data_IF_819800888239
#
_entry.id   IF_819800888239
#
_cell.length_a   1.000
_cell.length_b   1.000
_cell.length_c   1.000
_cell.angle_alpha   90.00
_cell.angle_beta   90.00
_cell.angle_gamma   90.00
#
_symmetry.space_group_name_H-M   'P 1'
#
loop_
_entity.id
_entity.type
_entity.pdbx_description
1 polymer ?
#
# COMPACT_ATOMS: atom_id res chain seq x y z
N UNK A 1 6.89 -36.93 -40.47
CA UNK A 1 6.31 -35.77 -40.16
C UNK A 1 6.33 -35.41 -39.04
N UNK A 2 7.58 -34.80 -38.33
CA UNK A 2 8.11 -34.21 -37.18
C UNK A 2 7.53 -32.92 -37.17
N UNK A 3 6.06 -32.62 -35.85
CA UNK A 3 4.95 -31.64 -35.95
C UNK A 3 6.84 -30.77 -34.99
N UNK A 4 7.37 -29.63 -35.95
CA UNK A 4 8.52 -28.97 -34.80
C UNK A 4 7.55 -27.78 -34.07
N UNK A 5 6.73 -27.97 -33.43
CA UNK A 5 6.72 -26.99 -32.28
C UNK A 5 7.56 -25.72 -32.27
N UNK A 6 7.16 -24.92 -33.44
CA UNK A 6 8.14 -23.74 -33.03
C UNK A 6 7.42 -23.15 -31.65
N UNK A 7 8.51 -22.52 -30.77
CA UNK A 7 8.74 -22.52 -29.30
C UNK A 7 8.45 -20.79 -29.65
N UNK A 8 7.46 -19.82 -29.61
CA UNK A 8 7.27 -18.85 -30.04
C UNK A 8 7.75 -18.12 -29.19
N UNK A 9 8.78 -17.27 -28.81
CA UNK A 9 9.49 -16.76 -27.72
C UNK A 9 8.17 -15.10 -27.67
N UNK A 10 8.05 -15.36 -26.64
CA UNK A 10 6.98 -14.04 -26.06
C UNK A 10 7.59 -12.56 -26.37
N UNK A 11 6.64 -11.95 -27.09
CA UNK A 11 7.29 -10.58 -27.14
C UNK A 11 6.69 -9.65 -25.88
N UNK A 12 8.12 -8.28 -25.86
CA UNK A 12 7.69 -7.85 -24.30
C UNK A 12 7.39 -6.04 -25.23
N UNK A 13 6.37 -5.47 -25.30
CA UNK A 13 6.21 -4.05 -25.58
C UNK A 13 5.67 -3.28 -24.31
N UNK A 14 5.21 -2.55 -25.18
CA UNK A 14 4.47 -1.81 -23.75
C UNK A 14 3.01 -1.57 -23.96
N UNK A 15 1.83 -1.21 -23.26
CA UNK A 15 0.86 -1.41 -22.96
C UNK A 15 0.20 -1.11 -23.52
N UNK A 16 -0.77 -1.32 -24.09
CA UNK A 16 -1.64 -1.44 -25.74
C UNK A 16 -3.50 -0.96 -24.99
N UNK A 17 -4.01 -0.11 -25.55
CA UNK A 17 -5.66 -0.25 -25.47
C UNK A 17 -5.93 -2.06 -25.73
N UNK A 18 -6.93 -2.21 -25.10
CA UNK A 18 -7.42 -3.89 -24.95
C UNK A 18 -6.19 -4.53 -24.13
N UNK A 19 -5.15 -4.31 -23.95
CA UNK A 19 -4.75 -5.37 -23.11
C UNK A 19 -4.82 -5.32 -21.46
N UNK A 20 -5.86 -4.35 -20.78
CA UNK A 20 -6.33 -4.32 -19.79
C UNK A 20 -7.04 -6.00 -18.91
N UNK A 21 -7.99 -5.95 -19.56
CA UNK A 21 -8.74 -7.42 -19.28
C UNK A 21 -7.93 -8.32 -19.55
N UNK A 22 -6.57 -9.05 -20.25
CA UNK A 22 -5.92 -9.88 -20.48
C UNK A 22 -5.05 -9.96 -19.83
N UNK A 23 -4.90 -8.66 -19.05
CA UNK A 23 -3.27 -8.44 -18.29
C UNK A 23 -3.95 -8.95 -17.26
N UNK A 24 -5.03 -8.41 -16.34
CA UNK A 24 -6.08 -9.00 -15.14
C UNK A 24 -6.12 -10.50 -15.00
N UNK A 25 -6.50 -11.10 -16.23
CA UNK A 25 -7.02 -12.29 -16.16
C UNK A 25 -5.69 -13.22 -15.82
N UNK A 26 -4.46 -13.08 -16.92
CA UNK A 26 -3.02 -13.50 -16.37
C UNK A 26 -2.54 -13.26 -15.11
N UNK A 27 -3.02 -11.91 -14.67
CA UNK A 27 -2.36 -11.57 -12.90
C UNK A 27 -3.34 -12.68 -12.01
N UNK A 28 -4.59 -13.03 -12.11
CA UNK A 28 -5.50 -13.74 -10.98
C UNK A 28 -4.41 -14.92 -11.47
N UNK A 29 -4.21 -15.88 -12.65
CA UNK A 29 -3.57 -16.98 -12.32
C UNK A 29 -2.27 -17.20 -11.82
N UNK A 30 -1.51 -15.66 -11.96
CA UNK A 30 -0.09 -16.16 -11.87
C UNK A 30 -0.01 -15.46 -10.28
N UNK A 31 -0.88 -14.62 -9.71
CA UNK A 31 -0.38 -14.08 -8.42
C UNK A 31 -1.83 -14.19 -7.24
N UNK A 32 -2.22 -15.76 -7.15
CA UNK A 32 -3.25 -16.03 -6.29
C UNK A 32 -3.59 -15.60 -4.88
N UNK A 33 -1.88 -15.52 -3.98
CA UNK A 33 -2.23 -14.74 -2.79
C UNK A 33 -2.83 -13.20 -3.19
N UNK A 34 -2.90 -12.37 -4.05
CA UNK A 34 -2.64 -11.08 -4.55
C UNK A 34 -3.37 -10.93 -5.36
N UNK A 35 -4.77 -11.74 -5.94
CA UNK A 35 -5.82 -11.13 -6.96
C UNK A 35 -5.89 -9.73 -7.47
N UNK A 36 -6.08 -9.61 -8.11
CA UNK A 36 -6.50 -8.18 -8.81
C UNK A 36 -8.03 -8.03 -9.08
N UNK A 37 -8.83 -7.16 -9.33
CA UNK A 37 -10.32 -6.98 -10.22
C UNK A 37 -9.86 -5.87 -11.29
N UNK A 38 -10.50 -5.73 -12.25
CA UNK A 38 -10.87 -4.59 -13.29
C UNK A 38 -10.58 -3.02 -13.03
N UNK A 39 -11.22 -3.40 -11.47
CA UNK A 39 -11.89 -1.64 -10.87
C UNK A 39 -10.43 -1.53 -10.16
N UNK A 40 -9.84 -2.30 -9.27
CA UNK A 40 -8.52 -2.20 -8.37
C UNK A 40 -7.10 -1.58 -9.78
N UNK A 41 -7.13 -2.57 -10.83
CA UNK A 41 -6.21 -2.60 -11.84
C UNK A 41 -6.55 -0.91 -12.42
N UNK A 42 -8.07 -0.60 -12.88
CA UNK A 42 -7.83 0.74 -13.45
C UNK A 42 -7.62 2.03 -12.66
N UNK A 43 -8.27 1.81 -11.10
CA UNK A 43 -8.43 2.58 -10.08
C UNK A 43 -6.83 2.69 -9.92
N UNK A 44 -5.75 1.67 -9.64
CA UNK A 44 -4.52 1.94 -8.84
C UNK A 44 -3.17 2.00 -10.29
N UNK A 45 -3.56 1.29 -11.20
CA UNK A 45 -2.37 1.94 -12.16
C UNK A 45 -3.28 3.00 -13.37
N UNK A 46 -4.53 2.43 -14.13
CA UNK A 46 -4.91 3.07 -15.37
C UNK A 46 -5.13 4.38 -14.96
N UNK A 47 -5.46 5.00 -14.03
CA UNK A 47 -5.91 6.79 -13.24
C UNK A 47 -5.07 7.16 -12.43
N UNK A 48 -3.82 5.96 -12.49
CA UNK A 48 -2.76 7.09 -11.62
C UNK A 48 -1.91 8.13 -12.59
N UNK A 49 -2.22 9.63 -12.03
CA UNK A 49 -1.22 10.56 -12.75
C UNK A 49 0.18 10.21 -13.25
N UNK A 50 0.78 9.62 -12.61
CA UNK A 50 1.73 8.67 -13.02
C UNK A 50 2.04 7.53 -14.22
N UNK A 51 1.01 7.28 -14.59
CA UNK A 51 1.16 6.00 -15.32
C UNK A 51 1.09 6.47 -16.25
N UNK A 52 2.40 6.04 -17.47
CA UNK A 52 3.05 5.76 -18.52
C UNK A 52 3.02 4.87 -19.04
N UNK A 53 2.08 4.15 -20.41
CA UNK A 53 2.34 2.52 -20.82
C UNK A 53 3.28 2.40 -21.29
N UNK A 54 4.31 3.05 -21.25
CA UNK A 54 5.66 2.27 -21.94
C UNK A 54 6.19 2.10 -20.53
N UNK A 55 6.28 2.61 -19.63
CA UNK A 55 6.35 1.74 -18.43
C UNK A 55 5.68 0.82 -17.79
N UNK A 56 4.72 0.09 -18.55
CA UNK A 56 4.26 -1.08 -18.11
C UNK A 56 4.52 -1.99 -19.42
N UNK A 57 5.59 -3.27 -19.00
CA UNK A 57 5.93 -4.33 -20.52
C UNK A 57 4.89 -5.12 -20.24
N UNK A 58 4.41 -5.56 -21.47
CA UNK A 58 3.44 -6.30 -21.44
C UNK A 58 4.06 -7.66 -22.45
N UNK A 59 3.95 -8.82 -21.59
CA UNK A 59 4.35 -9.90 -22.54
C UNK A 59 3.52 -10.41 -23.10
N UNK A 60 3.51 -11.14 -24.54
CA UNK A 60 2.31 -11.29 -25.63
C UNK A 60 2.97 -13.03 -26.03
N UNK A 61 2.38 -13.94 -26.14
CA UNK A 61 2.39 -14.95 -26.87
C UNK A 61 1.17 -15.14 -27.67
N UNK A 62 1.32 -14.85 -28.89
CA UNK A 62 -0.10 -14.80 -29.72
C UNK A 62 -0.56 -13.23 -29.43
N UNK A 63 -1.86 -13.86 -29.45
CA UNK A 63 -3.44 -13.00 -28.66
C UNK A 63 -2.90 -12.72 -26.91
N UNK A 64 -2.68 -13.70 -26.75
CA UNK A 64 -2.35 -14.07 -24.94
C UNK A 64 -1.24 -13.06 -24.42
N UNK A 65 -1.97 -12.29 -23.08
CA UNK A 65 -0.96 -11.47 -21.90
C UNK A 65 -0.75 -13.02 -21.55
N UNK A 66 0.73 -13.04 -20.92
CA UNK A 66 1.52 -14.37 -20.36
C UNK A 66 2.25 -13.74 -19.43
N UNK A 67 2.66 -12.23 -19.13
CA UNK A 67 3.61 -11.72 -17.98
C UNK A 67 3.34 -10.32 -18.48
N UNK A 68 3.52 -9.34 -17.18
CA UNK A 68 3.87 -8.01 -17.24
C UNK A 68 5.02 -7.43 -15.98
N UNK A 69 5.51 -6.67 -16.32
CA UNK A 69 6.04 -5.94 -15.23
C UNK A 69 5.77 -4.12 -15.38
N UNK A 70 5.26 -3.46 -13.95
CA UNK A 70 5.13 -2.15 -14.62
C UNK A 70 6.05 -1.50 -13.96
N UNK A 71 6.99 -0.55 -14.56
CA UNK A 71 7.79 0.70 -13.92
C UNK A 71 7.06 1.56 -13.79
N UNK A 72 7.43 2.47 -12.67
CA UNK A 72 6.69 4.07 -12.78
C UNK A 72 7.54 5.06 -12.16
N UNK A 73 7.75 5.96 -12.33
CA UNK A 73 8.11 7.59 -12.31
C UNK A 73 7.12 8.66 -12.24
N UNK A 74 7.79 9.27 -11.11
CA UNK A 74 6.47 10.51 -10.52
C UNK A 74 6.82 11.56 -12.20
N UNK A 75 5.36 11.68 -12.85
CA UNK A 75 5.42 12.96 -13.34
C UNK A 75 4.69 14.17 -13.01
N UNK A 76 4.44 13.84 -11.68
CA UNK A 76 3.29 14.54 -11.28
C UNK A 76 3.92 14.48 -9.45
N UNK A 77 4.13 15.73 -9.00
CA UNK A 77 4.67 15.36 -7.50
C UNK A 77 3.66 14.92 -6.84
N UNK A 78 3.79 14.18 -5.47
CA UNK A 78 2.71 14.48 -4.11
C UNK A 78 2.77 15.69 -3.46
N UNK A 79 1.58 16.55 -3.25
CA UNK A 79 1.74 17.61 -2.86
C UNK A 79 2.81 18.00 -1.37
N UNK A 80 3.76 18.70 -1.51
CA UNK A 80 5.04 18.79 -0.47
C UNK A 80 5.96 18.27 -1.13
N UNK A 81 6.12 17.70 -1.82
CA UNK A 81 7.40 16.74 -2.58
C UNK A 81 7.90 17.27 -4.30
N UNK A 82 8.78 17.06 -4.21
CA UNK A 82 9.21 16.75 -5.67
C UNK A 82 9.05 15.87 -6.98
N UNK A 83 9.70 15.49 -7.83
CA UNK A 83 9.50 14.76 -8.55
C UNK A 83 10.06 13.25 -8.50
N UNK A 84 11.05 13.58 -7.55
CA UNK A 84 11.54 11.96 -6.99
C UNK A 84 12.60 11.82 -8.18
N UNK A 85 13.57 12.52 -8.68
CA UNK A 85 14.23 12.41 -10.06
C UNK A 85 14.87 11.00 -9.83
N UNK A 86 15.83 10.87 -8.90
CA UNK A 86 16.10 9.68 -8.97
C UNK A 86 15.78 8.36 -8.67
N UNK A 87 14.38 8.51 -8.57
CA UNK A 87 13.72 7.43 -7.69
C UNK A 87 12.55 6.99 -9.04
N UNK A 88 12.61 5.15 -8.55
CA UNK A 88 11.57 4.69 -9.83
C UNK A 88 11.31 3.62 -8.94
N UNK A 89 9.65 2.99 -9.30
CA UNK A 89 9.59 2.24 -8.58
C UNK A 89 9.35 0.51 -9.34
N UNK A 90 9.15 -0.41 -9.31
CA UNK A 90 8.21 -1.28 -9.83
C UNK A 90 7.19 -1.90 -9.11
N UNK A 91 5.69 -1.48 -9.42
CA UNK A 91 4.56 -2.01 -8.24
C UNK A 91 4.76 -3.61 -8.14
N UNK A 92 4.53 -3.99 -9.36
CA UNK A 92 4.25 -4.93 -9.70
C UNK A 92 5.00 -6.05 -10.42
N UNK A 93 5.43 -7.05 -11.02
CA UNK A 93 5.46 -8.68 -11.99
C UNK A 93 5.15 -9.70 -11.78
N UNK A 94 4.76 -10.34 -12.96
CA UNK A 94 4.19 -11.65 -12.80
C UNK A 94 4.35 -12.33 -14.00
N UNK A 95 4.55 -13.73 -14.28
CA UNK A 95 4.24 -14.24 -15.22
C UNK A 95 3.88 -15.33 -15.20
N UNK A 96 2.86 -15.53 -16.41
CA UNK A 96 1.98 -16.89 -16.23
C UNK A 96 2.63 -18.44 -15.69
N UNK A 97 1.96 -19.13 -15.23
CA UNK A 97 2.50 -20.40 -14.67
C UNK A 97 3.03 -20.99 -16.07
N UNK A 98 2.40 -20.85 -17.18
CA UNK A 98 2.46 -21.83 -18.22
C UNK A 98 3.89 -21.62 -19.24
N UNK A 99 4.18 -20.11 -18.88
CA UNK A 99 5.17 -19.14 -19.26
C UNK A 99 6.49 -19.56 -18.28
N UNK A 100 6.65 -19.54 -17.16
CA UNK A 100 7.38 -20.09 -16.37
C UNK A 100 8.80 -20.86 -16.86
N UNK A 101 9.59 -20.31 -16.52
CA UNK A 101 11.06 -21.54 -16.54
C UNK A 101 12.32 -20.92 -17.81
N UNK A 102 11.16 -19.61 -18.85
CA UNK A 102 12.19 -19.84 -20.09
C UNK A 102 12.98 -18.21 -19.91
N UNK A 103 12.97 -17.89 -18.43
CA UNK A 103 13.84 -16.48 -18.30
C UNK A 103 12.99 -15.33 -18.61
N UNK A 104 11.54 -14.96 -19.12
CA UNK A 104 10.75 -14.39 -19.25
C UNK A 104 10.90 -13.25 -18.20
N UNK A 105 10.37 -13.88 -16.66
CA UNK A 105 10.42 -12.94 -15.64
C UNK A 105 11.98 -11.95 -16.04
N UNK A 106 13.11 -12.33 -15.95
CA UNK A 106 13.78 -11.73 -16.07
C UNK A 106 14.29 -10.46 -16.76
N UNK A 107 14.00 -11.17 -18.63
CA UNK A 107 13.15 -10.03 -19.14
C UNK A 107 12.64 -8.98 -18.99
N UNK A 108 11.63 -9.00 -18.76
CA UNK A 108 10.45 -8.27 -18.13
C UNK A 108 10.64 -7.07 -16.84
N UNK A 109 11.43 -7.78 -15.94
CA UNK A 109 12.51 -6.80 -15.10
C UNK A 109 13.61 -6.16 -15.86
N UNK A 110 14.00 -6.62 -16.48
CA UNK A 110 15.49 -5.95 -17.10
C UNK A 110 15.14 -4.72 -17.86
N UNK A 111 13.80 -5.31 -18.85
CA UNK A 111 13.20 -4.17 -19.52
C UNK A 111 12.73 -2.71 -18.89
N UNK A 112 12.01 -3.19 -17.37
CA UNK A 112 11.38 -2.20 -17.18
C UNK A 112 12.13 -1.43 -16.39
N UNK A 113 13.68 -1.89 -15.29
CA UNK A 113 14.92 -1.61 -14.75
C UNK A 113 15.42 -0.36 -16.08
N UNK A 114 15.18 -1.12 -17.95
CA UNK A 114 16.08 -0.71 -18.90
C UNK A 114 15.20 0.74 -18.90
N UNK A 115 13.85 0.85 -19.11
CA UNK A 115 13.37 2.12 -18.91
C UNK A 115 13.69 2.98 -17.62
N UNK A 116 13.47 2.75 -16.87
CA UNK A 116 13.47 3.49 -15.49
C UNK A 116 15.03 4.24 -15.76
N UNK A 117 16.17 3.85 -16.18
CA UNK A 117 17.47 4.09 -16.11
C UNK A 117 17.42 5.35 -17.06
N UNK A 118 16.98 4.74 -18.63
CA UNK A 118 16.61 5.58 -19.84
C UNK A 118 16.18 6.93 -19.20
N UNK A 119 15.35 6.74 -18.19
CA UNK A 119 14.75 8.19 -17.25
C UNK A 119 14.96 9.23 -15.87
N UNK A 120 16.57 8.29 -16.32
CA UNK A 120 17.43 9.00 -14.95
C UNK A 120 17.52 8.27 -13.68
N UNK A 121 16.67 7.63 -13.50
CA UNK A 121 16.16 6.95 -12.20
C UNK A 121 17.41 5.76 -11.76
N UNK A 122 18.00 5.98 -10.96
CA UNK A 122 18.98 5.41 -9.93
C UNK A 122 18.81 4.17 -9.19
N UNK A 123 17.52 4.33 -8.71
CA UNK A 123 17.29 4.02 -6.99
C UNK A 123 15.86 3.29 -7.69
N UNK A 124 15.33 1.67 -7.51
CA UNK A 124 14.14 1.59 -8.09
C UNK A 124 13.59 0.66 -6.40
N UNK A 125 12.99 0.88 -6.16
CA UNK A 125 12.05 0.54 -5.31
C UNK A 125 11.15 -0.90 -5.71
N UNK A 126 11.74 -1.81 -5.55
CA UNK A 126 10.04 -2.94 -5.45
C UNK A 126 8.95 -2.31 -4.83
N UNK A 127 7.53 -2.93 -5.61
CA UNK A 127 6.47 -2.38 -4.72
C UNK A 127 6.82 -0.90 -3.85
N UNK A 128 5.99 -0.86 -3.20
CA UNK A 128 6.10 0.37 -1.70
C UNK A 128 5.91 1.44 -2.71
N UNK A 129 5.34 1.82 -3.68
CA UNK A 129 5.06 3.07 -4.51
C UNK A 129 3.60 3.96 -4.14
N UNK A 130 3.97 4.75 -3.66
CA UNK A 130 2.82 5.84 -2.71
C UNK A 130 2.33 6.88 -3.77
N UNK A 131 1.05 7.45 -3.50
CA UNK A 131 0.00 6.86 -2.26
C UNK A 131 -0.47 5.28 -3.06
N UNK A 132 -0.22 5.17 -4.21
CA UNK A 132 -0.95 3.85 -5.34
C UNK A 132 -0.22 2.90 -4.85
N UNK A 133 -0.42 1.66 -3.32
CA UNK A 133 -0.33 0.95 -3.11
C UNK A 133 -1.47 -0.04 -3.91
N UNK A 134 -0.33 -0.80 -5.08
CA UNK A 134 -0.88 -2.46 -5.73
C UNK A 134 -0.47 -3.49 -4.28
N UNK A 135 0.42 -3.17 -3.82
CA UNK A 135 1.24 -4.08 -2.31
C UNK A 135 2.08 -3.29 -1.74
N UNK A 136 2.57 -3.65 -0.24
CA UNK A 136 3.02 -2.95 0.33
C UNK A 136 4.64 -3.24 0.12
N UNK A 137 5.10 -4.81 -0.67
CA UNK A 137 6.45 -5.16 -0.83
C UNK A 137 6.33 -6.49 -1.64
N UNK A 138 6.94 -7.64 -1.37
CA UNK A 138 7.04 -8.75 -1.81
C UNK A 138 6.93 -9.65 -0.57
N UNK A 139 6.21 -10.63 -1.07
CA UNK A 139 5.59 -12.09 0.23
C UNK A 139 6.83 -13.00 -0.52
N UNK A 140 7.73 -13.10 0.26
CA UNK A 140 8.73 -14.41 -0.06
C UNK A 140 8.32 -15.73 0.27
N UNK A 141 6.94 -15.79 1.02
CA UNK A 141 6.39 -16.78 1.28
C UNK A 141 5.57 -17.49 0.58
N UNK A 142 5.06 -16.47 -0.19
CA UNK A 142 3.74 -17.15 -0.87
C UNK A 142 4.58 -16.91 -2.89
N UNK A 143 5.36 -16.08 -2.96
CA UNK A 143 6.14 -16.22 -4.31
C UNK A 143 7.91 -16.17 -4.01
N UNK A 144 8.49 -17.63 -3.36
CA UNK A 144 10.10 -17.23 -3.46
C UNK A 144 10.99 -17.30 -4.75
N UNK A 145 9.89 -17.99 -5.91
CA UNK A 145 10.80 -17.60 -7.04
C UNK A 145 10.74 -16.61 -7.47
N UNK A 146 10.43 -15.22 -6.84
CA UNK A 146 10.16 -14.16 -7.27
C UNK A 146 10.90 -12.99 -6.43
N UNK A 147 10.52 -13.82 -5.13
CA UNK A 147 12.26 -12.88 -4.30
C UNK A 147 13.86 -13.51 -4.59
N UNK A 148 14.06 -14.62 -5.41
CA UNK A 148 15.21 -15.10 -6.02
C UNK A 148 15.69 -14.41 -7.12
N UNK A 149 14.54 -14.04 -7.52
CA UNK A 149 15.06 -13.44 -9.61
C UNK A 149 14.94 -12.18 -8.80
N UNK A 150 14.77 -11.15 -8.06
CA UNK A 150 15.05 -9.82 -7.85
C UNK A 150 16.25 -9.83 -6.77
N UNK A 151 16.42 -10.84 -6.21
CA UNK A 151 17.87 -10.66 -5.41
C UNK A 151 18.69 -10.75 -6.63
N UNK A 152 18.91 -12.01 -7.47
CA UNK A 152 19.50 -12.09 -8.75
C UNK A 152 19.65 -10.89 -9.64
N UNK A 153 18.90 -9.49 -9.52
CA UNK A 153 18.83 -8.62 -10.30
C UNK A 153 19.15 -7.55 -9.40
N UNK A 154 19.58 -7.64 -8.34
CA UNK A 154 20.58 -6.53 -6.92
C UNK A 154 19.99 -5.99 -6.93
N UNK A 155 18.46 -6.71 -6.26
CA UNK A 155 17.39 -5.73 -5.42
C UNK A 155 17.79 -6.45 -3.89
N UNK A 156 17.63 -5.59 -2.79
CA UNK A 156 18.30 -5.99 -1.28
C UNK A 156 17.01 -5.60 -0.49
N UNK A 157 16.90 -6.44 0.37
CA UNK A 157 15.60 -6.38 1.51
C UNK A 157 15.74 -5.12 2.70
N UNK A 158 15.23 -3.91 2.30
CA UNK A 158 15.64 -2.65 3.30
C UNK A 158 14.86 -2.91 4.79
N UNK A 159 13.76 -2.98 4.79
CA UNK A 159 12.64 -3.61 5.75
C UNK A 159 12.13 -4.58 5.80
N UNK A 160 10.82 -5.33 6.35
CA UNK A 160 9.80 -5.84 6.49
C UNK A 160 9.04 -5.32 6.65
N UNK A 161 7.35 -4.86 6.56
CA UNK A 161 6.39 -4.83 6.84
C UNK A 161 5.21 -5.81 6.78
N UNK A 162 4.71 -5.96 8.07
CA UNK A 162 3.41 -6.97 8.63
C UNK A 162 2.19 -6.59 8.48
N UNK A 163 1.39 -7.22 7.32
CA UNK A 163 -0.39 -6.72 7.25
C UNK A 163 -0.39 -7.90 8.69
N UNK A 164 -1.47 -7.31 9.34
CA UNK A 164 -2.26 -7.42 10.83
C UNK A 164 -3.87 -7.45 10.51
N UNK A 165 -4.50 -8.33 11.13
CA UNK A 165 -5.85 -8.10 11.20
C UNK A 165 -6.43 -8.13 12.62
N UNK A 166 -7.76 -8.22 13.05
CA UNK A 166 -8.28 -8.78 14.24
C UNK A 166 -9.56 -9.04 13.45
N UNK A 167 -10.26 -9.66 14.12
CA UNK A 167 -11.77 -9.94 14.67
C UNK A 167 -12.50 -8.83 15.09
N UNK A 168 -13.63 -8.27 14.70
CA UNK A 168 -14.73 -7.28 15.72
C UNK A 168 -15.71 -7.96 15.75
N UNK A 169 -16.16 -9.06 15.24
CA UNK A 169 -17.29 -9.99 16.09
C UNK A 169 -17.37 -9.78 17.21
N UNK A 170 -18.47 -9.41 17.74
CA UNK A 170 -18.47 -9.12 19.52
C UNK A 170 -17.56 -8.11 20.18
N UNK A 171 -16.57 -7.61 19.25
CA UNK A 171 -16.18 -6.65 19.92
C UNK A 171 -16.85 -5.51 20.92
N UNK A 172 -16.02 -5.22 22.12
CA UNK A 172 -16.24 -3.94 22.64
C UNK A 172 -15.15 -2.88 23.04
N UNK A 173 -14.61 -1.97 23.28
CA UNK A 173 -13.80 -1.42 24.13
C UNK A 173 -13.56 -2.03 25.32
N UNK A 174 -12.33 -2.48 25.44
CA UNK A 174 -11.84 -2.99 27.19
C UNK A 174 -11.78 -1.33 28.37
N UNK A 175 -12.24 -1.97 29.06
CA UNK A 175 -12.60 -1.25 30.57
C UNK A 175 -11.91 -0.47 30.56
N UNK A 176 -10.01 -0.85 30.38
CA UNK A 176 -9.12 -0.40 30.81
C UNK A 176 -8.67 0.79 29.89
N UNK A 177 -9.42 1.06 28.70
CA UNK A 177 -9.25 1.11 27.73
C UNK A 177 -10.38 3.02 27.53
N UNK A 178 -11.12 2.10 28.74
CA UNK A 178 -12.37 3.30 28.45
C UNK A 178 -12.01 4.06 30.00
N UNK A 179 -11.75 3.65 30.76
CA UNK A 179 -11.15 3.97 32.04
C UNK A 179 -10.06 5.19 31.33
N UNK A 180 -9.11 4.58 30.46
CA UNK A 180 -7.95 5.71 29.81
C UNK A 180 -8.36 6.83 29.06
N UNK A 181 -9.59 7.11 28.18
CA UNK A 181 -10.43 7.51 27.63
C UNK A 181 -10.76 8.96 28.22
N UNK A 182 -11.66 8.10 29.45
CA UNK A 182 -12.35 9.29 30.11
C UNK A 182 -11.13 10.08 31.27
N UNK A 183 -9.82 9.73 31.65
CA UNK A 183 -9.17 10.18 32.10
C UNK A 183 -8.42 11.13 31.65
N UNK A 184 -8.17 11.07 30.22
CA UNK A 184 -7.85 12.24 29.14
C UNK A 184 -9.02 13.05 28.92
N UNK A 185 -9.87 12.51 28.99
CA UNK A 185 -11.12 13.69 28.92
C UNK A 185 -10.99 14.59 29.70
N UNK A 186 -10.90 14.04 31.25
CA UNK A 186 -10.67 14.62 32.57
C UNK A 186 -9.98 15.55 32.40
N UNK A 187 -8.70 15.31 31.74
CA UNK A 187 -7.31 16.29 31.29
C UNK A 187 -7.76 17.26 30.32
N UNK A 188 -8.61 17.07 29.88
CA UNK A 188 -9.26 18.08 28.43
C UNK A 188 -8.68 17.98 27.23
N UNK A 189 -8.27 16.47 26.91
CA UNK A 189 -8.15 15.72 25.88
C UNK A 189 -9.57 15.79 24.93
N UNK A 190 -9.52 16.08 23.54
CA UNK A 190 -10.95 15.72 22.90
C UNK A 190 -11.19 14.79 22.12
N UNK A 191 -11.99 13.80 22.08
CA UNK A 191 -11.90 12.62 20.88
C UNK A 191 -13.21 13.12 19.92
N UNK A 192 -12.81 13.41 18.63
CA UNK A 192 -14.08 13.68 17.66
C UNK A 192 -14.20 13.36 16.38
N UNK A 193 -15.61 13.43 15.69
CA UNK A 193 -15.13 13.32 14.37
C UNK A 193 -14.77 14.68 13.76
N UNK A 194 -13.68 15.10 13.02
CA UNK A 194 -13.07 16.23 12.40
C UNK A 194 -14.46 16.63 11.93
N UNK A 195 -14.52 18.28 11.56
CA UNK A 195 -15.46 18.96 10.72
C UNK A 195 -14.36 19.76 9.40
N UNK A 196 -14.77 20.30 8.77
CA UNK A 196 -14.39 20.61 7.65
C UNK A 196 -12.94 21.93 7.98
N UNK A 197 -13.04 22.50 9.08
CA UNK A 197 -12.32 23.26 9.70
C UNK A 197 -10.97 22.45 10.03
N UNK A 198 -10.80 21.56 10.33
CA UNK A 198 -9.79 20.51 11.22
C UNK A 198 -8.95 20.08 9.87
N UNK A 199 -9.71 20.17 8.64
CA UNK A 199 -9.10 19.25 7.28
C UNK A 199 -7.69 20.15 6.95
N UNK A 200 -7.41 21.38 7.13
CA UNK A 200 -6.01 21.86 7.03
C UNK A 200 -4.87 21.12 7.87
N UNK A 201 -5.39 21.73 9.46
CA UNK A 201 -4.96 21.10 10.70
C UNK A 201 -4.26 19.46 10.64
N UNK A 202 -5.47 19.06 10.11
CA UNK A 202 -5.14 17.34 9.77
C UNK A 202 -4.62 16.85 8.70
N UNK A 203 -4.54 17.31 7.69
CA UNK A 203 -3.44 17.33 6.89
C UNK A 203 -2.26 17.75 6.67
N UNK A 204 -1.51 18.85 7.48
CA UNK A 204 -0.52 19.06 8.28
C UNK A 204 0.16 18.45 9.69
N UNK A 205 -0.61 17.89 10.31
CA UNK A 205 -0.63 17.08 10.83
C UNK A 205 0.07 15.32 10.50
N UNK A 206 -0.57 15.28 9.54
CA UNK A 206 -0.18 13.84 8.47
C UNK A 206 1.01 14.15 7.57
N UNK A 207 0.76 15.30 7.14
CA UNK A 207 2.43 15.42 6.08
C UNK A 207 3.43 15.88 6.82
N UNK A 208 3.19 16.75 7.40
CA UNK A 208 4.67 16.95 8.93
C UNK A 208 5.09 15.94 9.81
N UNK A 209 4.64 15.16 10.09
CA UNK A 209 4.66 14.23 11.08
C UNK A 209 5.13 12.71 11.00
N UNK A 210 4.31 12.32 9.79
CA UNK A 210 4.35 10.92 9.49
C UNK A 210 4.86 10.68 7.91
N UNK A 211 4.52 11.64 6.92
CA UNK A 211 4.94 11.53 5.95
C UNK A 211 3.86 12.48 4.32
N UNK A 212 4.21 12.57 3.48
CA UNK A 212 3.73 13.43 2.57
C UNK A 212 2.20 12.48 1.77
N UNK A 213 2.89 11.15 1.57
CA UNK A 213 1.90 10.19 1.04
C UNK A 213 0.58 9.91 2.01
N UNK A 214 0.78 10.20 3.40
CA UNK A 214 -0.61 10.05 4.19
C UNK A 214 -1.06 11.43 3.95
N UNK A 215 -1.00 12.52 4.11
CA UNK A 215 -1.92 13.08 3.93
C UNK A 215 -2.22 13.25 2.39
N UNK A 216 -1.75 12.63 1.34
CA UNK A 216 -2.28 12.49 -0.13
C UNK A 216 -3.22 11.70 0.14
N UNK A 217 -3.25 10.40 0.94
CA UNK A 217 -4.24 9.04 0.82
C UNK A 217 -5.18 9.71 1.53
N UNK A 218 -4.99 10.67 2.92
CA UNK A 218 -6.39 11.50 3.41
C UNK A 218 -7.25 12.13 2.38
N UNK A 219 -5.95 12.94 1.71
CA UNK A 219 -7.27 13.70 0.93
C UNK A 219 -7.73 13.36 -0.15
N UNK A 220 -7.42 12.31 -0.90
CA UNK A 220 -7.93 11.53 -1.84
C UNK A 220 -8.67 11.10 -1.62
N UNK A 221 -9.15 10.00 -0.89
CA UNK A 221 -10.47 9.17 0.30
C UNK A 221 -11.35 10.29 0.19
N UNK A 222 -11.24 11.51 1.45
CA UNK A 222 -12.21 12.30 1.28
C UNK A 222 -12.38 13.11 -0.09
N UNK A 223 -11.78 13.32 -1.48
CA UNK A 223 -12.17 13.87 -2.55
C UNK A 223 -13.02 13.16 -3.22
N UNK A 224 -12.52 11.55 -3.16
CA UNK A 224 -13.60 10.38 -3.31
C UNK A 224 -14.96 10.32 -2.80
N UNK A 225 -15.10 10.56 -1.86
CA UNK A 225 -16.44 10.85 -1.43
C UNK A 225 -16.05 10.14 0.11
N UNK A 226 -15.53 9.63 0.86
CA UNK A 226 -15.15 9.15 2.06
C UNK A 226 -15.62 9.96 3.27
N UNK A 227 -16.17 9.27 3.49
CA UNK A 227 -17.42 10.30 5.08
C UNK A 227 -16.25 11.14 6.53
N UNK A 228 -16.36 11.79 6.67
CA UNK A 228 -15.55 12.42 7.85
C UNK A 228 -15.94 11.46 9.01
N UNK A 229 -17.38 10.94 9.37
CA UNK A 229 -17.02 9.92 10.62
C UNK A 229 -16.45 8.56 10.59
N UNK A 230 -15.83 8.84 9.07
CA UNK A 230 -14.56 7.55 9.46
C UNK A 230 -13.20 8.06 9.95
N UNK A 231 -13.42 8.74 10.23
CA UNK A 231 -12.13 9.44 11.23
C UNK A 231 -12.29 9.86 12.77
N UNK A 232 -11.26 9.60 13.24
CA UNK A 232 -11.38 10.12 14.78
C UNK A 232 -10.13 11.14 15.07
N UNK A 233 -10.16 11.87 15.46
CA UNK A 233 -9.37 12.96 15.54
C UNK A 233 -9.10 13.19 17.33
N UNK A 234 -7.86 13.12 17.92
CA UNK A 234 -7.64 13.50 19.17
C UNK A 234 -7.05 15.72 19.16
N UNK A 235 -7.52 16.18 19.54
CA UNK A 235 -7.15 17.01 20.15
C UNK A 235 -6.69 17.61 21.72
N UNK A 236 -5.90 18.11 21.82
CA UNK A 236 -4.75 18.30 23.34
C UNK A 236 -5.77 19.17 23.78
N UNK A 237 -5.44 19.68 25.69
CA UNK A 237 -6.31 20.44 26.10
C UNK A 237 -6.17 22.15 25.57
N UNK A 238 -5.02 22.26 24.60
CA UNK A 238 -5.21 23.81 24.13
C UNK A 238 -5.65 23.85 22.96
N UNK A 239 -6.24 22.68 22.58
CA UNK A 239 -7.27 22.45 21.36
C UNK A 239 -6.49 21.85 20.16
N UNK A 240 -5.46 21.82 20.31
CA UNK A 240 -4.48 21.06 18.95
C UNK A 240 -4.70 19.79 18.63
N UNK A 241 -4.78 19.61 17.17
CA UNK A 241 -5.08 18.32 16.78
C UNK A 241 -3.37 17.59 17.17
N UNK A 242 -3.74 16.14 17.70
CA UNK A 242 -2.24 15.56 18.45
C UNK A 242 -2.43 14.31 17.89
N UNK A 243 -3.71 13.61 16.97
CA UNK A 243 -3.70 12.55 16.61
C UNK A 243 -4.94 12.22 15.76
N UNK A 244 -4.77 11.09 15.21
CA UNK A 244 -6.07 10.76 14.11
C UNK A 244 -6.07 9.66 13.94
N UNK A 245 -7.12 8.70 14.11
CA UNK A 245 -6.91 7.50 13.31
C UNK A 245 -8.35 7.01 12.35
N UNK A 246 -8.45 6.22 11.37
CA UNK A 246 -9.25 6.35 10.50
C UNK A 246 -9.28 5.01 10.09
N UNK A 247 -10.36 4.83 8.88
CA UNK A 247 -10.90 3.23 8.38
C UNK A 247 -11.56 3.80 7.10
N UNK A 248 -11.45 2.53 6.22
CA UNK A 248 -12.12 2.41 4.35
C UNK A 248 -11.81 3.43 3.52
N UNK A 249 -10.06 3.70 3.62
CA UNK A 249 -9.80 4.80 3.05
C UNK A 249 -8.57 4.08 1.96
N UNK A 250 -8.63 3.32 2.12
CA UNK A 250 -8.38 2.43 0.82
C UNK A 250 -9.39 1.65 0.32
N UNK A 251 -9.50 1.70 -1.20
CA UNK A 251 -10.19 0.96 -2.10
C UNK A 251 -12.03 1.47 -1.30
N UNK A 252 -12.36 2.32 -0.56
CA UNK A 252 -13.18 2.39 -0.21
C UNK A 252 -13.93 0.91 0.62
N UNK A 253 -12.65 0.00 0.98
CA UNK A 253 -13.64 -1.35 2.38
C UNK A 253 -13.40 -0.52 3.47
N UNK A 254 -15.01 -1.15 3.94
CA UNK A 254 -14.67 -0.99 5.69
C UNK A 254 -13.79 -1.04 6.43
N UNK A 255 -13.51 -2.49 6.03
CA UNK A 255 -12.60 -3.45 6.98
C UNK A 255 -11.13 -3.03 7.32
N UNK A 256 -10.82 -1.97 6.26
CA UNK A 256 -9.20 -1.33 6.10
C UNK A 256 -8.89 0.15 7.04
N UNK A 257 -8.38 -0.81 7.70
CA UNK A 257 -7.93 0.15 9.30
C UNK A 257 -6.84 1.19 8.73
N UNK A 258 -6.72 2.34 9.06
CA UNK A 258 -5.45 3.22 8.79
C UNK A 258 -6.09 4.14 7.73
N UNK A 259 -4.78 5.26 7.16
CA UNK A 259 -3.99 5.53 7.87
C UNK A 259 -4.58 6.08 9.84
N UNK A 260 -2.98 5.47 10.65
CA UNK A 260 -3.16 5.77 12.02
C UNK A 260 -1.90 6.85 12.62
N UNK A 261 -1.88 7.50 13.28
CA UNK A 261 -0.89 8.19 13.37
C UNK A 261 -0.90 9.38 14.87
N UNK A 262 -0.07 9.37 16.01
CA UNK A 262 -0.16 9.84 17.19
C UNK A 262 1.42 10.81 17.48
N UNK A 263 1.41 12.47 17.44
CA UNK A 263 2.56 12.78 17.93
C UNK A 263 3.20 11.89 18.62
N UNK A 264 4.94 12.08 18.34
CA UNK A 264 5.58 11.70 19.46
C UNK A 264 5.98 11.81 21.04
N UNK A 265 5.35 13.47 20.99
CA UNK A 265 5.10 13.41 22.50
C UNK A 265 4.26 13.06 23.06
N UNK A 266 2.82 12.50 22.38
CA UNK A 266 2.25 11.83 23.03
C UNK A 266 2.34 10.42 23.57
N UNK A 267 3.63 10.05 23.02
CA UNK A 267 3.65 8.75 23.32
C UNK A 267 3.82 8.25 24.97
N UNK A 268 3.23 7.40 24.63
CA UNK A 268 3.32 6.56 26.92
C UNK A 268 2.04 7.13 27.63
N UNK A 269 0.94 8.36 26.76
CA UNK A 269 0.08 8.37 27.35
C UNK A 269 -0.79 7.88 27.07
N UNK A 270 -1.31 6.62 26.59
CA UNK A 270 -2.25 6.02 26.10
C UNK A 270 -3.14 6.43 24.88
N UNK A 271 -2.48 7.70 24.65
CA UNK A 271 -3.68 8.42 23.68
C UNK A 271 -3.85 7.41 22.12
N UNK A 272 -2.94 7.24 21.82
CA UNK A 272 -2.83 5.99 20.67
C UNK A 272 -3.84 5.19 20.56
N UNK A 273 -3.89 4.06 21.92
CA UNK A 273 -4.97 3.31 22.39
C UNK A 273 -6.13 3.52 22.40
N UNK A 274 -6.44 4.43 23.09
CA UNK A 274 -7.62 5.14 22.76
C UNK A 274 -8.57 5.41 21.44
N UNK A 275 -7.57 5.86 20.62
CA UNK A 275 -7.84 6.04 19.02
C UNK A 275 -8.13 5.40 18.64
N UNK A 276 -7.15 4.20 18.25
CA UNK A 276 -7.58 2.78 17.85
C UNK A 276 -8.63 2.17 18.18
N UNK A 277 -8.78 2.17 19.64
CA UNK A 277 -10.51 1.02 20.34
C UNK A 277 -11.48 2.18 19.54
N UNK A 278 -11.63 3.01 19.82
CA UNK A 278 -12.45 4.41 19.28
C UNK A 278 -13.02 3.91 17.84
N UNK A 279 -11.96 4.02 17.22
CA UNK A 279 -11.97 3.59 15.32
C UNK A 279 -12.30 2.10 15.59
N UNK A 280 -12.13 1.25 15.84
CA UNK A 280 -12.37 -0.44 15.78
C UNK A 280 -13.71 -0.43 16.18
N UNK A 281 -14.51 0.76 17.48
CA UNK A 281 -15.60 0.50 17.87
C UNK A 281 -16.81 1.43 17.15
N UNK A 282 -16.16 1.68 15.66
CA UNK A 282 -17.04 2.64 14.89
C UNK A 282 -17.30 1.64 13.67
N UNK A 283 -15.90 1.15 13.64
CA UNK A 283 -16.19 -0.16 12.32
C UNK A 283 -16.97 -1.31 12.26
N UNK A 284 -17.17 -1.52 13.79
CA UNK A 284 -18.10 -2.68 14.19
C UNK A 284 -19.30 -2.00 14.42
N UNK A 285 -19.68 -0.59 14.61
CA UNK A 285 -20.96 -0.47 14.48
C UNK A 285 -21.45 -0.29 13.02
N UNK A 286 -20.78 0.28 12.06
CA UNK A 286 -20.86 -0.06 10.42
C UNK A 286 -20.47 -1.31 10.41
N UNK A 287 -20.88 -2.05 11.05
CA UNK A 287 -20.71 -4.04 10.83
C UNK A 287 -19.89 -4.88 9.67
N UNK A 288 -18.64 -3.72 9.90
CA UNK A 288 -17.15 -4.18 9.88
C UNK A 288 -17.41 -5.89 10.51
N UNK A 289 -16.76 -7.02 9.82
CA UNK A 289 -16.44 -7.98 10.64
C UNK A 289 -15.30 -8.36 11.12
N UNK A 290 -14.33 -7.70 10.79
CA UNK A 290 -12.45 -7.20 11.13
C UNK A 290 -11.92 -6.15 10.93
N UNK A 291 -11.18 -5.69 11.29
CA UNK A 291 -10.66 -4.50 10.95
C UNK A 291 -8.54 -5.31 10.82
N UNK A 292 -7.91 -4.69 9.80
CA UNK A 292 -6.96 -5.04 8.88
C UNK A 292 -5.97 -3.87 8.27
N UNK A 293 -4.73 -4.50 8.19
CA UNK A 293 -4.09 -3.67 7.06
C UNK A 293 -3.04 -4.33 6.70
N UNK A 294 -2.13 -3.79 6.09
CA UNK A 294 -1.09 -4.42 4.70
C UNK A 294 0.25 -3.78 5.49
N UNK A 295 0.14 -2.96 6.16
CA UNK A 295 1.94 -2.42 6.77
C UNK A 295 2.04 -1.86 7.82
N UNK A 296 2.69 -2.18 8.60
CA UNK A 296 3.57 -1.69 10.05
C UNK A 296 4.87 -2.32 10.76
N UNK A 297 5.48 -1.61 10.62
CA UNK A 297 6.87 -2.24 11.52
C UNK A 297 6.21 -3.11 12.74
N UNK A 298 6.62 -4.39 12.78
CA UNK A 298 6.43 -5.49 13.74
C UNK A 298 6.82 -5.44 14.90
N UNK A 299 7.88 -4.58 14.93
CA UNK A 299 8.95 -4.15 16.25
C UNK A 299 8.76 -2.82 16.61
N UNK A 300 8.06 -2.12 15.65
CA UNK A 300 7.57 -0.68 16.37
C UNK A 300 6.59 -0.06 17.11
N UNK A 301 6.81 0.47 17.79
CA UNK A 301 5.79 1.03 18.83
C UNK A 301 4.06 0.62 18.27
N UNK A 302 3.91 1.27 16.63
CA UNK A 302 2.66 0.65 16.61
C UNK A 302 2.27 -0.72 16.38
N UNK A 303 3.03 -0.89 15.79
CA UNK A 303 3.60 -3.23 15.75
C UNK A 303 2.90 -3.75 16.96
N UNK A 304 3.77 -2.90 18.28
CA UNK A 304 3.32 -3.57 19.46
C UNK A 304 1.58 -3.09 20.03
N UNK A 305 1.54 -2.11 19.71
CA UNK A 305 0.34 -1.16 19.94
C UNK A 305 -1.08 -2.35 19.65
N UNK A 306 -0.67 -2.61 18.18
CA UNK A 306 -1.53 -3.55 17.73
C UNK A 306 -1.86 -4.84 18.02
N UNK A 307 -0.60 -5.60 18.56
CA UNK A 307 -0.38 -7.03 19.00
C UNK A 307 -1.19 -6.82 20.22
N UNK A 308 -1.27 -5.77 21.52
CA UNK A 308 -1.78 -5.86 22.53
C UNK A 308 -2.90 -5.51 22.41
N UNK A 309 -3.26 -4.73 21.25
CA UNK A 309 -4.53 -4.60 21.07
C UNK A 309 -5.34 -6.03 20.09
N UNK A 310 -5.08 -6.36 20.11
CA UNK A 310 -5.56 -8.30 19.45
C UNK A 310 -5.50 -8.47 18.27
N UNK A 311 -4.47 -8.05 17.55
CA UNK A 311 -4.10 -8.12 16.36
C UNK A 311 -3.44 -9.04 15.77
N UNK A 312 -3.04 -10.07 14.71
CA UNK A 312 -2.50 -11.36 14.83
C UNK A 312 -1.32 -10.54 13.16
N UNK A 313 -0.38 -10.81 12.93
CA UNK A 313 0.41 -10.67 12.07
C UNK A 313 -0.10 -12.18 10.96
N UNK A 314 -1.32 -11.43 9.40
CA UNK A 314 -1.46 -12.36 8.76
C UNK A 314 -0.29 -12.49 7.47
N UNK A 315 0.88 -11.60 7.31
CA UNK A 315 1.72 -11.69 6.13
C UNK A 315 2.73 -10.60 6.10
N UNK A 316 3.68 -11.52 6.05
CA UNK A 316 4.94 -10.29 5.56
C UNK A 316 5.73 -9.63 4.52
N UNK A 317 6.18 -8.48 4.58
CA UNK A 317 6.13 -7.89 3.05
C UNK A 317 7.83 -7.56 3.18
N UNK A 318 8.70 -8.27 2.03
CA UNK A 318 9.94 -7.45 1.98
C UNK A 318 9.64 -6.39 1.18
N UNK A 319 9.84 -5.12 1.80
CA UNK A 319 9.99 -3.88 1.05
C UNK A 319 12.34 -4.14 0.58
N UNK A 320 11.96 -3.89 -0.90
CA UNK A 320 13.20 -4.42 -1.51
C UNK A 320 13.64 -3.21 -2.21
N UNK A 321 15.30 -2.57 -2.65
CA UNK A 321 16.05 -1.83 -2.99
C UNK A 321 16.84 -2.21 -3.77
N UNK A 322 17.14 -1.83 -5.45
CA UNK A 322 17.86 -1.83 -6.43
C UNK A 322 18.58 -0.54 -6.41
N UNK A 323 19.99 -0.40 -6.25
CA UNK A 323 20.33 1.10 -6.59
C UNK A 323 21.36 0.92 -7.93
N UNK A 324 21.18 1.38 -8.90
CA UNK A 324 22.47 1.52 -9.99
C UNK A 324 24.24 1.48 -9.72
N UNK A 325 24.71 0.88 -10.40
CA UNK A 325 26.02 0.98 -9.68
C UNK A 325 26.21 2.08 -10.66
N UNK A 326 26.87 2.80 -9.60
CA UNK A 326 27.90 3.96 -9.96
C UNK A 326 28.97 3.75 -11.21
#
# INVERSE_FOLDING_TARGET
>A
MTDRTTTSRAGIRGFRAGDGPRLVEAWRRSAPADPITPDRFRSLVLLDANFDPEGLRVAVDGDRVVGAAYAVRRLTPMAGTDLEPGQGWIPFFFVDPAARGRGLGRRLLTEALDWLHGHGRTRVDFSSYTPNYVLPGLDAEAYPEAAGLLESLGFRTLYEAAAMDRGLVGYRIPEDVACRSDELTARGYRFATPCDDDLVDLFALAGNHFGPDWACTIRQCLAAGTPLDRIVVARDPSGRLVGWAMHGTFDAVDERFGPFGVLEEMRGTGLGKVLLHLVLERMRARRAHSAWFLWTGEQSPAGHLYRRSGFTTTRVFRVMRREAAG
#
